data_IF_519915383574
#
_entry.id   IF_519915383574
#
_cell.length_a   1.000
_cell.length_b   1.000
_cell.length_c   1.000
_cell.angle_alpha   90.00
_cell.angle_beta   90.00
_cell.angle_gamma   90.00
#
_symmetry.space_group_name_H-M   'P 1'
#
loop_
_entity.id
_entity.type
_entity.pdbx_description
1 polymer ?
#
# COMPACT_ATOMS: atom_id res chain seq x y z
N UNK A 1 15.56 2.92 -14.61
CA UNK A 1 15.08 3.87 -13.14
C UNK A 1 14.60 2.95 -12.19
N UNK A 2 14.98 3.32 -11.21
CA UNK A 2 14.86 2.19 -9.91
C UNK A 2 13.03 2.92 -9.68
N UNK A 3 12.67 2.03 -8.72
CA UNK A 3 10.85 2.39 -8.22
C UNK A 3 11.19 2.92 -6.63
N UNK A 4 10.82 3.86 -6.58
CA UNK A 4 11.35 4.09 -5.14
C UNK A 4 10.18 3.85 -4.43
N UNK A 5 9.27 2.95 -4.56
CA UNK A 5 8.36 1.73 -3.81
C UNK A 5 8.42 0.47 -4.75
N UNK A 6 10.05 -0.11 -5.43
CA UNK A 6 9.29 -1.40 -6.26
C UNK A 6 9.74 -2.46 -5.71
N UNK A 7 9.05 -3.79 -6.21
CA UNK A 7 9.51 -4.99 -5.86
C UNK A 7 10.55 -5.66 -6.09
N UNK A 8 11.40 -4.87 -6.60
CA UNK A 8 12.82 -5.14 -7.21
C UNK A 8 14.07 -5.08 -5.71
N UNK A 9 13.45 -4.98 -5.22
CA UNK A 9 14.46 -4.54 -3.69
C UNK A 9 14.10 -6.06 -2.84
N UNK A 10 13.03 -6.91 -3.21
CA UNK A 10 12.70 -8.28 -2.54
C UNK A 10 13.70 -8.95 -2.70
N UNK A 11 13.67 -9.70 -1.66
CA UNK A 11 14.35 -11.20 -2.21
C UNK A 11 13.52 -12.39 -2.04
N UNK A 12 14.09 -13.39 -2.02
CA UNK A 12 12.81 -14.10 -2.48
C UNK A 12 12.36 -14.76 -0.87
N UNK A 13 12.88 -14.59 0.13
CA UNK A 13 12.40 -15.03 1.40
C UNK A 13 11.54 -14.11 2.05
N UNK A 14 11.69 -12.36 1.20
CA UNK A 14 11.10 -11.31 1.29
C UNK A 14 9.40 -11.21 1.11
N UNK A 15 9.74 -12.03 -0.69
CA UNK A 15 8.11 -12.07 -1.27
C UNK A 15 7.66 -13.24 -0.79
N UNK A 16 8.25 -14.42 0.14
CA UNK A 16 7.05 -15.33 0.26
C UNK A 16 6.72 -14.75 1.34
N UNK A 17 7.39 -14.02 2.04
CA UNK A 17 6.40 -13.45 3.20
C UNK A 17 5.44 -12.39 3.05
N UNK A 18 5.80 -11.48 2.33
CA UNK A 18 4.76 -11.16 1.68
C UNK A 18 3.68 -11.63 0.95
N UNK A 19 3.77 -12.49 0.27
CA UNK A 19 2.36 -13.04 -0.24
C UNK A 19 1.71 -13.78 0.39
N UNK A 20 2.63 -14.15 1.35
CA UNK A 20 1.99 -15.77 2.34
C UNK A 20 0.58 -14.26 3.15
N UNK A 21 1.05 -12.94 3.70
CA UNK A 21 0.57 -11.94 4.08
C UNK A 21 -0.57 -11.48 3.40
N UNK A 22 -0.07 -11.58 2.12
CA UNK A 22 -1.53 -11.09 1.32
C UNK A 22 -2.58 -11.97 0.80
N UNK A 23 -2.15 -13.21 0.85
CA UNK A 23 -3.26 -14.46 0.65
C UNK A 23 -4.40 -14.36 1.97
N UNK A 24 -3.38 -14.06 3.23
CA UNK A 24 -4.36 -13.74 4.33
C UNK A 24 -5.50 -12.92 3.94
N UNK A 25 -5.38 -11.89 3.38
CA UNK A 25 -5.97 -10.53 3.40
C UNK A 25 -7.41 -11.10 2.13
N UNK A 26 -6.97 -12.38 1.18
CA UNK A 26 -7.65 -12.52 0.26
C UNK A 26 -9.04 -13.68 0.75
N UNK A 27 -8.97 -13.86 1.76
CA UNK A 27 -10.09 -15.03 2.62
C UNK A 27 -11.38 -13.57 3.29
N UNK A 28 -10.76 -11.81 2.97
CA UNK A 28 -11.19 -11.62 3.98
C UNK A 28 -12.16 -10.69 3.27
N UNK A 29 -12.81 -9.65 3.84
CA UNK A 29 -14.00 -8.77 3.09
C UNK A 29 -13.38 -7.11 3.11
N UNK A 30 -13.96 -6.16 2.65
CA UNK A 30 -13.39 -5.04 3.21
C UNK A 30 -13.51 -5.08 4.39
N UNK A 31 -14.56 -4.62 4.89
CA UNK A 31 -15.04 -4.31 6.00
C UNK A 31 -13.98 -5.35 7.14
N UNK A 32 -13.83 -6.35 6.86
CA UNK A 32 -12.90 -7.06 7.75
C UNK A 32 -11.34 -6.52 8.01
N UNK A 33 -10.90 -6.39 6.68
CA UNK A 33 -9.82 -5.85 6.39
C UNK A 33 -9.06 -4.59 7.53
N UNK A 34 -10.50 -3.60 6.94
CA UNK A 34 -10.42 -2.23 7.49
C UNK A 34 -10.97 -2.14 9.58
N UNK A 35 -11.61 -2.51 9.02
CA UNK A 35 -12.13 -2.35 10.96
C UNK A 35 -11.71 -3.46 11.57
N UNK A 36 -11.16 -4.47 11.20
CA UNK A 36 -10.36 -5.68 12.06
C UNK A 36 -8.95 -5.14 12.21
N UNK A 37 -8.45 -4.97 11.60
CA UNK A 37 -6.98 -3.95 12.01
C UNK A 37 -7.16 -3.11 12.74
N UNK A 38 -7.60 -2.42 13.24
CA UNK A 38 -7.91 -0.96 14.02
C UNK A 38 -7.88 0.04 13.41
N UNK A 39 -7.76 0.24 12.29
CA UNK A 39 -7.29 1.21 11.20
C UNK A 39 -5.83 0.48 10.82
N UNK A 40 -5.10 0.19 11.00
CA UNK A 40 -4.10 -0.48 10.68
C UNK A 40 -4.02 -0.66 9.14
N UNK A 41 -4.89 -0.90 8.42
CA UNK A 41 -5.00 -1.31 6.67
C UNK A 41 -6.54 0.13 6.91
N UNK A 42 -6.23 0.56 6.02
CA UNK A 42 -6.89 1.90 5.30
C UNK A 42 -6.48 2.65 4.29
N UNK A 43 -7.67 3.22 3.46
CA UNK A 43 -7.77 4.21 2.69
C UNK A 43 -7.11 5.49 2.95
N UNK A 44 -6.27 6.03 1.96
CA UNK A 44 -5.78 7.08 2.05
C UNK A 44 -6.00 7.81 0.93
N UNK A 45 -6.45 9.39 1.13
CA UNK A 45 -6.50 10.35 0.13
C UNK A 45 -5.49 10.37 -0.64
N UNK A 46 -5.08 10.63 -2.21
CA UNK A 46 -3.75 10.72 -2.60
C UNK A 46 -3.23 11.94 -2.15
N UNK A 47 -3.98 12.94 -1.89
CA UNK A 47 -3.38 14.42 -1.66
C UNK A 47 -2.74 14.38 -0.23
N UNK A 48 -2.50 13.31 0.37
CA UNK A 48 -1.69 13.16 1.51
C UNK A 48 -0.24 12.15 0.94
N UNK A 49 -0.13 11.72 -0.10
CA UNK A 49 1.01 11.18 -0.28
C UNK A 49 1.82 12.12 -0.69
N UNK A 50 3.00 11.19 -0.41
CA UNK A 50 4.29 12.25 -0.63
C UNK A 50 4.17 12.71 -2.12
N UNK A 51 4.94 13.71 -2.55
CA UNK A 51 4.56 14.78 -4.07
C UNK A 51 5.37 13.12 -4.97
N UNK A 52 6.71 12.60 -4.52
CA UNK A 52 7.13 11.53 -5.64
C UNK A 52 6.17 10.17 -5.74
N UNK A 53 5.58 9.65 -4.53
CA UNK A 53 4.23 9.21 -4.94
C UNK A 53 3.03 9.73 -5.77
N UNK A 54 2.54 11.00 -5.42
CA UNK A 54 1.97 11.68 -6.75
C UNK A 54 2.42 11.81 -8.21
N UNK A 55 3.30 11.81 -7.83
CA UNK A 55 4.26 11.63 -9.34
C UNK A 55 4.35 10.64 -9.70
N UNK A 56 4.60 9.58 -9.42
CA UNK A 56 4.35 8.35 -9.80
C UNK A 56 3.36 7.44 -10.58
N UNK A 57 1.74 8.28 -9.69
CA UNK A 57 0.50 7.56 -9.50
C UNK A 57 0.60 8.48 -11.09
N UNK A 58 0.99 9.61 -11.40
CA UNK A 58 0.41 10.18 -12.65
C UNK A 58 1.48 9.64 -13.92
N UNK A 59 2.75 9.56 -13.77
CA UNK A 59 3.09 8.42 -14.26
C UNK A 59 2.99 7.23 -14.94
N UNK A 60 2.58 6.46 -14.35
CA UNK A 60 1.83 5.30 -14.51
C UNK A 60 0.43 5.37 -14.90
N UNK A 61 0.04 6.46 -15.33
CA UNK A 61 -1.46 6.30 -15.64
C UNK A 61 -3.09 6.61 -15.00
N UNK A 62 -2.30 6.86 -13.49
CA UNK A 62 -3.28 6.44 -12.41
C UNK A 62 -3.44 7.86 -11.99
N UNK A 63 -2.91 8.94 -12.51
CA UNK A 63 -3.30 10.44 -11.81
C UNK A 63 -4.65 10.97 -11.53
N UNK A 64 -5.65 10.28 -11.53
CA UNK A 64 -6.99 10.70 -11.44
C UNK A 64 -7.07 10.10 -10.35
N UNK A 65 -6.42 8.89 -9.98
CA UNK A 65 -7.00 7.93 -8.27
C UNK A 65 -6.88 9.31 -7.45
N UNK A 66 -8.39 9.31 -6.64
CA UNK A 66 -8.64 9.68 -5.57
C UNK A 66 -8.11 9.09 -4.02
N UNK A 67 -7.94 7.75 -4.22
CA UNK A 67 -7.28 7.49 -2.62
C UNK A 67 -6.82 6.08 -3.58
N UNK A 68 -5.93 5.48 -2.11
CA UNK A 68 -5.50 4.18 -2.59
C UNK A 68 -5.13 3.41 -1.17
N UNK A 69 -5.80 1.80 -1.69
CA UNK A 69 -5.47 1.07 0.08
C UNK A 69 -4.19 1.15 0.35
N UNK A 70 -4.03 0.98 1.78
CA UNK A 70 -2.75 0.66 2.43
C UNK A 70 -2.91 -0.31 3.18
N UNK A 71 -2.12 -1.36 3.39
CA UNK A 71 -2.31 -2.65 3.70
C UNK A 71 -0.90 -2.90 4.59
N UNK A 72 -0.91 -2.70 6.15
CA UNK A 72 0.45 -3.47 6.79
C UNK A 72 0.51 -4.52 6.84
N UNK A 73 1.97 -5.04 6.77
CA UNK A 73 2.43 -6.34 6.71
C UNK A 73 3.16 -6.38 8.32
N UNK A 74 4.07 -5.62 8.46
CA UNK A 74 4.47 -5.79 10.12
C UNK A 74 5.06 -3.93 10.27
N UNK A 75 5.12 -3.82 11.49
CA UNK A 75 6.14 -2.64 11.56
C UNK A 75 5.48 -0.97 10.64
N UNK A 76 6.80 -0.74 9.82
CA UNK A 76 6.85 0.01 9.12
C UNK A 76 6.27 0.09 7.65
N UNK A 77 6.39 -1.71 7.58
CA UNK A 77 5.82 -2.29 5.92
C UNK A 77 4.67 -2.22 5.80
N UNK A 78 4.54 -1.56 4.44
CA UNK A 78 3.11 -1.44 3.89
C UNK A 78 3.09 -1.79 2.33
N UNK A 79 1.70 -2.13 2.03
CA UNK A 79 1.50 -2.66 0.49
C UNK A 79 0.37 -1.66 0.16
N UNK A 80 0.52 -0.81 -0.66
CA UNK A 80 -0.52 0.15 -1.32
C UNK A 80 -1.01 -0.41 -2.79
N UNK A 81 -2.42 -0.26 -2.93
CA UNK A 81 -2.59 -0.71 -4.00
C UNK A 81 -4.07 0.18 -4.36
N UNK A 82 -4.81 -0.47 -5.02
CA UNK A 82 -5.97 0.41 -6.01
C UNK A 82 -7.07 -0.82 -5.38
N UNK A 83 -8.18 -0.08 -4.92
CA UNK A 83 -9.27 -1.22 -4.57
C UNK A 83 -10.39 -1.10 -6.01
N UNK A 84 -10.46 -2.08 -6.57
CA UNK A 84 -11.41 -2.32 -7.75
C UNK A 84 -12.75 -3.01 -7.44
N UNK A 85 -13.33 -2.62 -6.73
CA UNK A 85 -14.60 -3.53 -6.07
C UNK A 85 -14.13 -4.49 -5.35
N UNK A 86 -14.31 -5.80 -5.37
CA UNK A 86 -13.84 -6.73 -4.69
C UNK A 86 -11.92 -6.89 -4.75
N UNK A 87 -11.68 -6.39 -5.93
CA UNK A 87 -10.24 -6.72 -6.48
C UNK A 87 -9.55 -5.55 -5.61
N UNK A 88 -8.23 -5.69 -5.20
CA UNK A 88 -7.28 -4.55 -5.36
C UNK A 88 -5.87 -4.70 -6.29
N UNK A 89 -5.62 -3.36 -6.94
CA UNK A 89 -4.63 -4.06 -7.68
C UNK A 89 -3.03 -3.30 -7.31
N UNK A 90 -2.04 -4.11 -6.80
CA UNK A 90 -1.00 -4.08 -6.22
C UNK A 90 -0.43 -3.33 -6.82
N UNK A 91 -0.14 -2.19 -6.20
CA UNK A 91 1.03 -1.19 -6.71
C UNK A 91 2.31 -1.29 -6.20
N UNK A 92 2.23 -1.03 -5.24
CA UNK A 92 3.90 -0.63 -3.92
C UNK A 92 3.92 -1.16 -3.10
N UNK A 93 5.17 -2.21 -2.94
CA UNK A 93 6.22 -2.23 -2.06
C UNK A 93 6.31 -1.20 -1.15
N UNK A 94 6.56 -1.13 0.16
CA UNK A 94 6.62 0.01 1.27
C UNK A 94 7.18 -0.10 2.92
N UNK A 95 8.24 -0.71 2.34
CA UNK A 95 9.20 -1.40 3.35
C UNK A 95 9.34 0.11 4.78
N UNK A 96 9.32 1.27 4.12
CA UNK A 96 9.55 2.51 4.94
C UNK A 96 9.07 3.20 5.14
N UNK A 97 7.51 3.06 4.84
CA UNK A 97 6.32 3.80 5.18
C UNK A 97 6.82 5.50 4.08
N UNK A 98 7.32 5.15 2.93
CA UNK A 98 7.78 6.28 2.10
C UNK A 98 6.49 6.83 1.29
N UNK A 99 5.77 6.37 1.38
CA UNK A 99 4.66 6.64 0.03
C UNK A 99 3.39 7.90 0.82
N UNK A 100 3.59 7.64 2.27
CA UNK A 100 2.88 8.53 2.77
C UNK A 100 3.51 8.84 4.08
N UNK A 101 4.52 9.64 4.32
CA UNK A 101 5.26 9.45 5.87
C UNK A 101 4.48 10.12 6.11
N UNK A 102 4.16 9.80 7.86
CA UNK A 102 3.84 9.99 8.66
C UNK A 102 4.81 10.94 9.38
N UNK A 103 4.68 12.42 8.91
CA UNK A 103 4.93 13.49 9.57
C UNK A 103 4.05 13.86 10.67
N UNK A 104 2.96 13.43 11.02
CA UNK A 104 2.13 13.46 11.85
C UNK A 104 2.19 11.84 12.92
N UNK A 105 2.72 12.48 13.86
CA UNK A 105 2.74 11.19 14.46
C UNK A 105 1.89 10.24 14.84
N UNK A 106 0.70 11.05 15.01
CA UNK A 106 -1.12 10.57 15.59
C UNK A 106 -1.27 10.10 14.41
N UNK A 107 -1.21 9.84 13.14
CA UNK A 107 -2.26 9.39 11.69
C UNK A 107 -1.50 8.42 11.76
#
# INVERSE_FOLDING_TARGET
MLQPFGWQDLDAAKINEVRTKLAQFESMTWNEIFVGSKKQNHSVAVWKLSNEAQNRLAFIGLGDTEELVSLRLSGRERVWGLRQGAVMLILWWDPEHHVCPSLLKNT
#
